data_IF_950761612576
#
_entry.id   IF_950761612576
#
_cell.length_a   1.000
_cell.length_b   1.000
_cell.length_c   1.000
_cell.angle_alpha   90.00
_cell.angle_beta   90.00
_cell.angle_gamma   90.00
#
_symmetry.space_group_name_H-M   'P 1'
#
loop_
_entity.id
_entity.type
_entity.pdbx_description
1 polymer ?
#
# COMPACT_ATOMS: atom_id res chain seq x y z
N UNK A 1 13.42 16.42 -29.69
CA UNK A 1 13.46 18.10 -28.96
C UNK A 1 14.32 18.50 -29.31
N UNK A 2 15.85 17.90 -29.01
CA UNK A 2 17.07 19.04 -29.12
C UNK A 2 17.11 19.22 -30.67
N UNK A 3 16.70 18.19 -31.52
CA UNK A 3 17.00 18.31 -33.24
C UNK A 3 15.83 19.41 -33.18
N UNK A 4 14.95 19.26 -33.10
CA UNK A 4 13.47 20.15 -32.76
C UNK A 4 13.94 21.45 -32.62
N UNK A 5 14.26 21.96 -31.47
CA UNK A 5 14.52 23.05 -30.88
C UNK A 5 15.95 23.93 -31.74
N UNK A 6 16.75 23.13 -32.15
CA UNK A 6 17.58 23.88 -33.04
C UNK A 6 16.91 24.16 -34.63
N UNK A 7 16.25 23.22 -35.08
CA UNK A 7 15.46 23.43 -36.31
C UNK A 7 14.44 24.60 -35.87
N UNK A 8 13.69 24.66 -35.23
CA UNK A 8 12.60 25.47 -34.97
C UNK A 8 12.75 26.73 -34.77
N UNK A 9 14.18 26.86 -33.90
CA UNK A 9 14.10 27.93 -32.64
C UNK A 9 15.79 28.33 -32.45
N UNK A 10 16.91 27.84 -33.28
CA UNK A 10 17.94 28.18 -33.38
C UNK A 10 18.74 28.10 -32.32
N UNK A 11 17.96 27.88 -31.69
CA UNK A 11 18.73 27.40 -29.96
C UNK A 11 19.81 25.74 -30.39
N UNK A 12 20.97 25.90 -29.59
CA UNK A 12 21.61 25.16 -29.30
C UNK A 12 21.91 24.98 -27.68
N UNK A 13 21.08 24.14 -27.47
CA UNK A 13 20.86 23.58 -26.11
C UNK A 13 21.63 22.55 -26.00
N UNK A 14 22.16 22.36 -24.19
CA UNK A 14 22.62 21.58 -23.36
C UNK A 14 22.01 20.21 -23.01
N UNK A 15 22.17 18.92 -23.51
CA UNK A 15 21.65 17.69 -22.72
C UNK A 15 21.20 18.28 -21.59
N UNK A 16 22.04 18.50 -20.72
CA UNK A 16 21.70 18.91 -19.18
C UNK A 16 20.63 19.97 -18.78
N UNK A 17 20.68 21.09 -19.73
CA UNK A 17 19.54 22.05 -19.69
C UNK A 17 18.31 21.34 -20.25
N UNK A 18 18.14 20.37 -21.44
CA UNK A 18 17.34 19.59 -21.67
C UNK A 18 16.50 19.40 -20.68
N UNK A 19 17.43 18.01 -20.01
CA UNK A 19 16.59 17.15 -18.77
C UNK A 19 15.85 18.00 -17.36
N UNK A 20 17.25 19.72 -17.36
CA UNK A 20 16.70 20.32 -16.19
C UNK A 20 14.78 21.07 -16.50
N UNK A 21 14.74 21.35 -18.14
CA UNK A 21 13.41 22.28 -18.39
C UNK A 21 12.69 20.89 -18.59
N UNK A 22 12.73 19.72 -18.78
CA UNK A 22 11.68 18.43 -19.47
C UNK A 22 11.38 18.27 -17.58
N UNK A 23 12.50 18.14 -16.54
CA UNK A 23 11.92 18.24 -14.93
C UNK A 23 11.21 19.26 -14.64
N UNK A 24 11.55 20.44 -14.74
CA UNK A 24 10.62 21.47 -14.65
C UNK A 24 9.12 21.47 -15.05
N UNK A 25 8.99 21.13 -16.38
CA UNK A 25 7.61 20.87 -16.67
C UNK A 25 7.22 19.78 -16.15
N UNK A 26 7.92 19.09 -16.43
CA UNK A 26 6.98 17.64 -15.18
C UNK A 26 6.81 18.17 -13.45
N UNK A 27 7.59 18.88 -13.30
CA UNK A 27 7.24 19.67 -12.03
C UNK A 27 6.01 19.90 -11.85
N UNK A 28 5.90 21.11 -12.71
CA UNK A 28 4.73 21.97 -12.99
C UNK A 28 3.28 20.96 -13.38
N UNK A 29 3.41 20.14 -14.41
CA UNK A 29 2.43 19.57 -14.38
C UNK A 29 1.80 18.38 -13.40
N UNK A 30 2.90 17.32 -13.09
CA UNK A 30 2.60 16.74 -11.84
C UNK A 30 2.14 16.92 -10.58
N UNK A 31 2.75 18.45 -9.70
CA UNK A 31 2.65 18.91 -8.84
C UNK A 31 3.52 18.74 -8.00
N UNK A 32 3.68 19.13 -6.75
CA UNK A 32 4.33 18.71 -5.75
C UNK A 32 3.91 17.11 -4.87
N UNK A 33 5.05 16.13 -5.29
CA UNK A 33 4.73 15.14 -4.49
C UNK A 33 4.78 16.04 -2.69
N UNK A 34 5.61 16.78 -2.47
CA UNK A 34 5.76 16.95 -0.92
C UNK A 34 4.27 17.44 -0.58
N UNK A 35 3.32 18.36 -1.62
CA UNK A 35 2.27 18.82 -1.07
C UNK A 35 1.21 17.76 -1.36
N UNK A 36 1.27 16.83 -1.78
CA UNK A 36 0.61 15.86 -2.07
C UNK A 36 0.67 14.98 -0.47
N UNK A 37 1.48 14.17 -0.10
CA UNK A 37 1.82 13.67 0.89
C UNK A 37 1.45 14.47 2.63
N UNK A 38 1.39 15.93 2.41
CA UNK A 38 0.94 16.83 3.38
C UNK A 38 -0.67 16.98 3.62
N UNK A 39 -1.13 16.49 1.93
CA UNK A 39 -2.64 16.13 2.28
C UNK A 39 -3.32 14.76 2.45
N UNK A 40 -2.39 14.11 2.70
CA UNK A 40 -3.00 12.38 2.92
C UNK A 40 -3.74 12.41 4.63
N UNK A 41 -3.17 13.09 5.29
CA UNK A 41 -4.28 12.98 6.68
C UNK A 41 -5.27 13.81 6.69
N UNK A 42 -5.96 14.65 5.72
CA UNK A 42 -6.51 15.33 5.33
C UNK A 42 -7.65 14.33 4.63
N UNK A 43 -6.63 13.38 3.18
CA UNK A 43 -7.09 12.74 2.86
C UNK A 43 -8.47 11.07 3.87
N UNK A 44 -7.42 10.89 4.05
CA UNK A 44 -7.69 9.82 5.14
C UNK A 44 -8.98 9.75 5.99
N UNK A 45 -8.78 11.59 6.56
CA UNK A 45 -10.36 11.90 7.30
C UNK A 45 -11.28 11.93 6.11
N UNK A 46 -11.39 12.63 4.93
CA UNK A 46 -12.31 12.12 3.80
C UNK A 46 -12.66 11.20 3.43
N UNK A 47 -11.62 10.00 3.61
CA UNK A 47 -12.32 8.55 3.25
C UNK A 47 -12.95 8.06 4.65
N UNK A 48 -12.98 8.58 5.86
CA UNK A 48 -13.93 8.29 7.22
C UNK A 48 -15.06 8.86 6.89
N UNK A 49 -15.06 9.65 6.69
CA UNK A 49 -16.54 11.23 6.62
C UNK A 49 -16.97 10.63 5.56
N UNK A 50 -16.80 10.31 4.14
CA UNK A 50 -17.62 9.37 3.42
C UNK A 50 -17.67 8.21 3.42
N UNK A 51 -17.28 7.40 4.11
CA UNK A 51 -17.64 6.00 3.97
C UNK A 51 -17.69 5.56 5.52
N UNK A 52 -18.83 5.86 6.57
CA UNK A 52 -18.68 5.38 8.32
C UNK A 52 -18.45 4.35 7.96
N UNK A 53 -17.85 3.99 9.10
CA UNK A 53 -17.60 2.57 9.52
C UNK A 53 -16.18 2.05 8.88
N UNK A 54 -15.76 2.48 7.66
CA UNK A 54 -14.15 2.02 7.21
C UNK A 54 -13.08 2.44 7.81
N UNK A 55 -12.43 1.63 7.90
CA UNK A 55 -11.27 0.94 8.95
C UNK A 55 -10.21 2.13 8.11
N UNK A 56 -9.86 3.41 8.38
CA UNK A 56 -8.63 4.16 7.65
C UNK A 56 -7.73 4.71 8.40
N UNK A 57 -6.26 4.45 8.98
CA UNK A 57 -5.54 4.23 9.90
C UNK A 57 -4.18 5.01 9.34
N UNK A 58 -4.04 5.96 9.80
CA UNK A 58 -2.87 6.83 9.16
C UNK A 58 -1.87 7.04 10.24
N UNK A 59 -0.34 7.14 9.57
CA UNK A 59 0.76 7.65 11.19
C UNK A 59 1.37 8.17 10.58
N UNK A 60 2.19 9.16 10.92
CA UNK A 60 2.92 10.48 10.68
C UNK A 60 4.25 10.10 11.66
N UNK A 61 5.76 10.68 11.27
CA UNK A 61 6.88 10.54 12.61
C UNK A 61 6.54 11.55 12.98
N UNK A 62 6.84 10.80 14.66
CA UNK A 62 6.71 11.38 15.96
C UNK A 62 8.03 12.30 16.04
N UNK A 63 8.73 11.50 15.46
CA UNK A 63 10.00 12.13 15.28
C UNK A 63 10.42 13.68 14.32
N UNK A 64 9.88 13.70 12.99
CA UNK A 64 9.70 13.94 12.22
C UNK A 64 9.21 15.39 12.84
N UNK A 65 7.82 14.67 13.66
CA UNK A 65 6.74 16.37 13.82
C UNK A 65 7.38 17.12 14.81
N UNK A 66 8.47 16.58 15.79
CA UNK A 66 8.68 17.60 16.73
C UNK A 66 10.00 18.12 16.45
N UNK A 67 10.41 17.65 15.04
CA UNK A 67 11.63 18.54 14.23
C UNK A 67 10.61 19.81 13.52
N UNK A 68 9.21 19.88 13.54
CA UNK A 68 8.56 20.47 12.81
C UNK A 68 8.01 20.30 11.22
N UNK A 69 8.62 18.90 10.59
CA UNK A 69 8.32 18.05 9.51
C UNK A 69 7.31 17.48 9.94
N UNK A 70 6.18 17.15 8.92
CA UNK A 70 5.32 16.47 8.41
C UNK A 70 6.13 15.54 7.38
N UNK A 71 6.11 13.87 8.08
CA UNK A 71 6.48 12.95 7.17
C UNK A 71 5.91 11.49 7.98
N UNK A 72 5.40 11.39 6.31
CA UNK A 72 4.09 10.11 6.24
C UNK A 72 5.02 8.73 6.55
N UNK A 73 4.23 8.18 7.45
CA UNK A 73 4.70 6.84 7.76
C UNK A 73 4.19 5.55 7.00
N UNK A 74 3.20 5.39 7.42
CA UNK A 74 2.26 4.39 6.88
C UNK A 74 0.67 4.97 6.59
N UNK A 75 -0.16 4.43 5.89
CA UNK A 75 -1.34 4.43 5.98
C UNK A 75 -1.82 2.77 5.40
N UNK A 76 -3.34 2.28 6.22
CA UNK A 76 -4.24 1.55 6.29
C UNK A 76 -5.64 2.01 5.74
N UNK A 77 -6.06 1.03 5.07
CA UNK A 77 -7.32 1.36 4.26
C UNK A 77 -8.07 0.20 3.97
N UNK A 78 -9.30 -0.21 5.10
CA UNK A 78 -10.16 -1.26 4.74
C UNK A 78 -11.76 -0.55 4.76
N UNK A 79 -12.41 -0.47 3.75
CA UNK A 79 -13.48 -0.04 3.67
C UNK A 79 -15.04 -1.05 3.89
N UNK A 80 -15.62 -0.27 4.71
CA UNK A 80 -17.10 -1.00 5.65
C UNK A 80 -17.58 -2.02 4.22
N UNK A 81 -18.10 -1.72 3.23
CA UNK A 81 -18.13 -2.52 2.14
C UNK A 81 -17.22 -3.72 2.02
N UNK A 82 -16.51 -3.68 1.77
CA UNK A 82 -15.37 -5.24 2.10
C UNK A 82 -15.08 -5.83 2.83
N UNK A 83 -15.59 -5.47 4.10
CA UNK A 83 -15.91 -5.95 5.18
C UNK A 83 -16.86 -6.66 4.91
N UNK A 84 -17.80 -6.16 5.05
CA UNK A 84 -19.22 -6.40 4.84
C UNK A 84 -19.50 -7.74 3.64
N UNK A 85 -18.95 -7.38 2.33
CA UNK A 85 -18.67 -8.50 1.53
C UNK A 85 -17.86 -10.01 1.64
N UNK A 86 -17.02 -9.62 3.03
CA UNK A 86 -16.42 -10.95 3.52
C UNK A 86 -17.40 -11.54 3.92
N UNK A 87 -17.83 -10.76 5.24
CA UNK A 87 -18.88 -11.40 6.35
C UNK A 87 -20.00 -12.08 5.57
N UNK A 88 -20.74 -11.65 4.11
CA UNK A 88 -21.37 -12.26 3.23
C UNK A 88 -21.19 -13.78 2.57
N UNK A 89 -19.95 -14.21 2.95
CA UNK A 89 -19.40 -15.40 2.24
C UNK A 89 -18.65 -15.54 1.17
N UNK A 90 -17.49 -14.92 1.61
CA UNK A 90 -16.11 -15.18 0.38
C UNK A 90 -15.67 -16.37 1.26
N UNK A 91 -15.04 -16.87 0.12
CA UNK A 91 -14.02 -18.06 0.68
C UNK A 91 -13.16 -17.46 1.54
N UNK A 92 -13.38 -18.48 2.65
CA UNK A 92 -12.08 -18.57 3.51
C UNK A 92 -10.64 -18.33 3.44
N UNK A 93 -10.04 -17.47 2.60
CA UNK A 93 -8.88 -18.00 1.96
C UNK A 93 -8.05 -16.26 1.34
N UNK A 94 -7.69 -16.02 1.98
CA UNK A 94 -6.50 -14.68 1.97
C UNK A 94 -5.65 -14.61 1.26
N UNK A 95 -5.26 -14.34 0.34
CA UNK A 95 -3.96 -13.80 0.01
C UNK A 95 -3.48 -13.01 0.33
N UNK A 96 -2.15 -12.90 0.64
CA UNK A 96 -1.49 -11.45 1.20
C UNK A 96 0.15 -11.09 0.12
N UNK A 97 0.12 -9.89 0.24
CA UNK A 97 1.66 -9.92 -0.77
C UNK A 97 1.95 -8.58 -0.91
N UNK A 98 3.22 -7.82 -0.91
CA UNK A 98 4.09 -6.57 -1.03
C UNK A 98 4.39 -6.46 -2.35
N UNK A 99 4.28 -5.26 -3.11
CA UNK A 99 4.80 -4.85 -3.88
C UNK A 99 4.85 -3.29 -3.65
N UNK A 100 6.61 -3.20 -4.66
CA UNK A 100 7.12 -2.01 -4.67
C UNK A 100 6.32 -0.54 -5.36
N UNK A 101 6.18 0.05 -4.65
CA UNK A 101 5.81 1.88 -5.21
C UNK A 101 6.84 1.90 -6.23
N UNK A 102 5.96 2.41 -7.72
CA UNK A 102 6.85 2.67 -8.61
C UNK A 102 6.92 4.44 -8.98
N UNK A 103 7.60 5.01 -8.81
CA UNK A 103 8.06 6.37 -8.51
C UNK A 103 8.64 7.04 -8.08
N UNK A 104 8.63 8.51 -7.97
CA UNK A 104 9.67 9.65 -6.78
C UNK A 104 9.49 8.96 -5.26
N UNK A 105 8.28 8.57 -5.11
CA UNK A 105 8.30 8.30 -3.49
C UNK A 105 8.02 6.91 -3.79
N UNK A 106 9.22 6.51 -3.08
CA UNK A 106 9.27 4.84 -3.07
C UNK A 106 8.46 4.40 -1.71
N UNK A 107 8.49 3.28 -1.31
CA UNK A 107 7.37 2.49 -0.73
C UNK A 107 6.76 0.97 -0.77
N UNK A 108 6.28 0.51 -0.13
CA UNK A 108 5.22 -0.59 -0.54
C UNK A 108 4.16 -0.56 0.00
N UNK A 109 3.23 -1.16 -0.89
CA UNK A 109 1.94 -1.32 -1.00
C UNK A 109 1.63 -2.95 -0.35
N UNK A 110 1.07 -3.06 0.58
CA UNK A 110 1.32 -4.25 0.95
C UNK A 110 -0.79 -4.67 0.83
N UNK A 111 -1.32 -5.73 0.32
CA UNK A 111 -2.51 -5.96 -0.19
C UNK A 111 -3.10 -7.55 0.53
N UNK A 112 -3.78 -7.36 0.93
CA UNK A 112 -4.77 -8.53 1.13
C UNK A 112 -5.97 -8.74 0.34
N UNK A 113 -6.20 -9.59 -0.54
CA UNK A 113 -7.10 -10.08 -1.06
C UNK A 113 -7.94 -11.55 -0.86
N UNK A 114 -9.24 -11.95 -1.38
CA UNK A 114 -10.22 -13.24 -0.90
C UNK A 114 -10.38 -13.36 -2.24
N UNK A 115 -11.36 -14.70 -2.48
CA UNK A 115 -11.44 -14.94 -3.41
C UNK A 115 -13.45 -15.15 -3.50
N UNK A 116 -13.82 -15.28 -4.32
CA UNK A 116 -15.34 -15.55 -4.08
C UNK A 116 -15.99 -16.52 -4.09
N UNK A 117 -17.34 -17.14 -4.37
CA UNK A 117 -17.82 -18.51 -4.32
C UNK A 117 -17.14 -18.77 -6.30
N UNK A 118 -17.24 -17.76 -6.92
CA UNK A 118 -17.06 -17.88 -8.67
C UNK A 118 -15.65 -17.81 -8.87
N UNK A 119 -14.29 -17.46 -8.05
CA UNK A 119 -13.31 -17.25 -8.33
C UNK A 119 -12.46 -16.23 -8.84
N UNK A 120 -13.47 -15.15 -8.64
CA UNK A 120 -13.15 -13.75 -8.61
C UNK A 120 -12.38 -13.29 -7.17
N UNK A 121 -11.46 -12.46 -7.75
CA UNK A 121 -10.22 -11.73 -6.59
C UNK A 121 -11.11 -10.49 -6.15
N UNK A 122 -11.36 -10.23 -4.49
CA UNK A 122 -12.16 -9.59 -4.07
C UNK A 122 -10.87 -8.86 -3.29
N UNK A 123 -11.04 -7.46 -3.56
CA UNK A 123 -10.03 -6.87 -2.32
C UNK A 123 -10.36 -6.72 -0.84
N UNK A 124 -9.72 -6.88 -0.18
CA UNK A 124 -10.23 -6.46 1.65
C UNK A 124 -9.29 -5.29 2.19
N UNK A 125 -8.23 -5.21 2.00
CA UNK A 125 -7.39 -4.10 2.47
C UNK A 125 -6.04 -3.90 2.29
N UNK A 126 -5.38 -2.85 1.68
CA UNK A 126 -4.55 -2.63 1.90
C UNK A 126 -3.66 -1.57 2.55
N UNK A 127 -2.55 -1.46 2.53
CA UNK A 127 -1.87 -0.19 3.57
C UNK A 127 -0.32 0.29 2.37
N UNK A 128 -0.08 1.14 2.37
CA UNK A 128 0.94 1.91 2.24
C UNK A 128 2.63 1.71 3.34
N UNK A 129 3.67 1.38 3.40
CA UNK A 129 4.46 1.65 4.50
C UNK A 129 5.36 2.04 3.56
N UNK A 130 6.70 2.42 4.18
CA UNK A 130 8.03 2.44 4.10
C UNK A 130 8.95 1.66 3.43
N UNK A 131 8.44 0.62 4.35
CA UNK A 131 9.52 -0.53 4.46
C UNK A 131 8.76 -2.05 4.43
N UNK A 132 9.40 -3.05 3.86
CA UNK A 132 8.74 -4.79 3.97
C UNK A 132 9.29 -5.10 5.12
N UNK A 133 8.74 -4.91 6.31
CA UNK A 133 9.61 -5.68 7.77
C UNK A 133 8.66 -6.45 8.69
N UNK A 134 9.11 -7.33 9.43
CA UNK A 134 8.10 -8.08 10.09
C UNK A 134 7.50 -7.26 10.77
N UNK A 135 7.86 -6.20 12.10
CA UNK A 135 7.17 -4.68 12.50
C UNK A 135 5.55 -4.28 11.65
N UNK A 136 6.04 -3.80 9.94
CA UNK A 136 5.22 -3.57 9.44
C UNK A 136 3.86 -4.63 8.66
N UNK A 137 4.54 -5.80 8.66
CA UNK A 137 3.34 -7.26 8.60
C UNK A 137 3.01 -7.27 9.93
N UNK A 138 3.22 -7.74 10.79
CA UNK A 138 2.53 -7.20 12.04
C UNK A 138 1.44 -6.16 12.44
N UNK A 139 1.97 -4.74 12.13
CA UNK A 139 1.11 -4.10 12.13
C UNK A 139 -0.46 -4.26 11.26
N UNK A 140 0.02 -4.53 10.14
CA UNK A 140 -1.09 -4.67 9.03
C UNK A 140 -1.75 -5.94 8.79
N UNK A 141 -1.41 -7.05 9.91
CA UNK A 141 -2.37 -8.45 10.14
C UNK A 141 -2.97 -8.01 11.69
N UNK A 142 -2.17 -7.22 12.68
CA UNK A 142 -3.44 -6.88 13.36
C UNK A 142 -4.54 -5.91 13.05
N UNK A 143 -4.47 -4.85 12.11
CA UNK A 143 -5.45 -3.72 11.81
C UNK A 143 -5.81 -4.85 10.76
N UNK A 144 -5.81 -5.21 9.88
CA UNK A 144 -6.75 -6.64 9.34
C UNK A 144 -7.30 -7.79 10.34
N UNK A 145 -6.92 -8.14 11.12
CA UNK A 145 -7.92 -8.73 11.96
C UNK A 145 -8.89 -8.45 13.12
N UNK A 146 -8.33 -7.08 13.22
CA UNK A 146 -9.88 -6.44 14.08
C UNK A 146 -10.73 -5.95 13.00
N UNK A 147 -10.18 -5.51 11.46
CA UNK A 147 -11.39 -4.94 10.58
C UNK A 147 -12.26 -6.39 10.00
N UNK A 148 -12.07 -7.42 9.97
CA UNK A 148 -12.46 -8.66 9.78
C UNK A 148 -12.68 -9.34 11.01
N UNK A 149 -12.76 -9.05 11.72
CA UNK A 149 -13.29 -9.74 13.16
C UNK A 149 -12.87 -10.84 13.09
N UNK A 150 -11.36 -11.39 12.98
CA UNK A 150 -10.64 -12.73 13.43
C UNK A 150 -10.21 -13.08 14.67
N UNK A 151 -11.11 -13.52 15.18
CA UNK A 151 -10.45 -14.38 16.62
C UNK A 151 -9.54 -15.01 16.55
N UNK A 152 -8.84 -15.82 16.88
CA UNK A 152 -7.41 -16.51 16.92
C UNK A 152 -7.05 -17.29 15.31
N UNK A 153 -7.57 -16.82 14.13
CA UNK A 153 -7.76 -16.81 12.65
C UNK A 153 -8.23 -18.36 11.94
N UNK A 154 -8.81 -18.91 13.60
CA UNK A 154 -9.88 -20.27 13.13
C UNK A 154 -10.41 -20.43 11.82
N UNK A 155 -10.09 -21.18 11.41
CA UNK A 155 -11.28 -21.54 10.03
C UNK A 155 -10.94 -21.12 8.56
N UNK A 156 -9.74 -19.62 8.53
CA UNK A 156 -9.03 -18.77 7.72
C UNK A 156 -7.56 -19.50 7.47
N UNK A 157 -7.64 -19.38 5.69
CA UNK A 157 -6.29 -19.97 5.43
C UNK A 157 -5.45 -18.65 4.52
N UNK A 158 -4.35 -18.31 5.14
CA UNK A 158 -4.04 -17.15 4.61
C UNK A 158 -2.73 -17.92 3.67
N UNK A 159 -2.26 -17.48 2.26
CA UNK A 159 -1.20 -17.58 1.08
C UNK A 159 -0.75 -16.38 0.74
N UNK A 160 0.69 -16.69 1.15
CA UNK A 160 1.91 -15.82 0.97
C UNK A 160 3.01 -16.22 0.31
N UNK A 161 3.94 -15.18 0.26
CA UNK A 161 4.93 -15.45 -0.23
C UNK A 161 5.77 -16.10 0.84
N UNK A 162 7.49 -16.87 0.44
CA UNK A 162 8.27 -17.33 1.65
C UNK A 162 8.56 -16.02 2.57
N UNK A 163 8.32 -15.18 2.33
CA UNK A 163 8.71 -13.89 2.82
C UNK A 163 8.57 -14.31 4.75
N UNK A 164 10.24 -14.32 5.19
CA UNK A 164 10.30 -14.41 7.14
C UNK A 164 9.31 -13.82 7.58
N UNK A 165 9.29 -12.32 7.35
CA UNK A 165 8.80 -11.34 8.22
C UNK A 165 7.55 -11.31 8.14
N UNK A 166 7.03 -11.85 7.13
CA UNK A 166 5.40 -11.97 6.69
C UNK A 166 5.07 -13.08 7.62
N UNK A 167 5.53 -14.45 7.47
CA UNK A 167 5.50 -15.68 8.18
C UNK A 167 5.22 -15.82 9.43
N UNK A 168 5.81 -14.86 10.53
CA UNK A 168 6.39 -14.93 11.47
C UNK A 168 5.06 -14.00 11.86
N UNK A 169 4.83 -12.93 11.40
CA UNK A 169 3.39 -12.00 11.34
C UNK A 169 2.02 -12.45 11.77
N UNK A 170 2.06 -13.16 10.61
CA UNK A 170 0.55 -14.30 10.93
C UNK A 170 0.44 -15.09 11.59
N UNK A 171 1.89 -16.03 12.08
CA UNK A 171 1.70 -17.03 13.12
C UNK A 171 1.78 -16.31 14.62
N UNK A 172 1.98 -14.99 14.87
CA UNK A 172 1.83 -14.18 16.17
C UNK A 172 0.44 -13.83 16.01
N UNK A 173 -0.25 -13.17 15.23
CA UNK A 173 -1.55 -12.54 15.26
C UNK A 173 -2.62 -13.38 15.08
N UNK A 174 -2.15 -14.37 14.14
CA UNK A 174 -3.40 -15.66 13.58
C UNK A 174 -2.66 -16.81 14.25
N UNK A 175 -2.25 -17.15 15.43
CA UNK A 175 -2.29 -18.51 15.55
C UNK A 175 -2.76 -19.81 15.00
N UNK A 176 -3.98 -19.64 14.55
CA UNK A 176 -4.97 -20.95 14.47
C UNK A 176 -5.10 -21.05 12.91
N UNK A 177 -4.64 -19.77 12.26
CA UNK A 177 -4.75 -19.62 10.74
C UNK A 177 -3.92 -20.67 9.82
N UNK A 178 -4.24 -21.46 8.99
CA UNK A 178 -3.67 -22.07 7.85
C UNK A 178 -2.61 -21.38 7.14
N UNK A 179 -1.29 -21.55 7.14
CA UNK A 179 -0.63 -20.60 6.07
C UNK A 179 -0.37 -21.67 4.97
N UNK A 180 -0.19 -21.60 3.90
CA UNK A 180 0.04 -22.04 2.27
C UNK A 180 1.31 -21.16 2.01
N UNK A 181 2.16 -21.75 1.40
CA UNK A 181 2.86 -20.58 0.46
C UNK A 181 2.53 -20.74 -0.58
N UNK A 182 2.52 -19.40 -1.72
CA UNK A 182 2.30 -19.43 -3.08
C UNK A 182 3.08 -20.18 -4.01
N UNK A 183 2.16 -20.50 -4.83
CA UNK A 183 3.17 -21.91 -5.49
C UNK A 183 3.80 -20.87 -6.87
N UNK A 184 3.08 -20.04 -7.43
CA UNK A 184 3.96 -19.07 -8.31
C UNK A 184 5.08 -18.08 -7.85
N UNK A 185 5.11 -18.68 -6.20
CA UNK A 185 6.53 -17.66 -5.82
C UNK A 185 7.32 -19.05 -5.29
N UNK A 186 6.87 -20.09 -5.02
CA UNK A 186 7.73 -21.16 -4.95
C UNK A 186 8.43 -21.76 -6.28
N UNK A 187 7.85 -21.34 -7.43
CA UNK A 187 8.47 -21.37 -9.00
C UNK A 187 9.23 -20.19 -9.44
N UNK A 188 8.87 -19.46 -9.00
CA UNK A 188 9.58 -18.04 -9.41
C UNK A 188 10.51 -17.17 -8.40
N UNK A 189 11.03 -17.32 -7.16
CA UNK A 189 12.22 -17.36 -6.67
C UNK A 189 13.15 -18.22 -6.24
#
# INVERSE_FOLDING_TARGET
MRVDLEDQFNLNVSYSKMKRVKRLGLEKLEGSFIDDYNRLEAYAQELRDRNPGSDVVINISKDALAEGKRRFLRIYICFQALETGWKAGLRPLIGIDGTFLKGKCKGILLVSMAQDSVKHFYPLAWAVVDKETGRTWKWFMELLRNSLEFEDGEGVTFMSDMQKGLLEAVSTILPKANHRWCARHIEAN
#
